data_IF_349675242882
#
_entry.id   IF_349675242882
#
_cell.length_a   1.000
_cell.length_b   1.000
_cell.length_c   1.000
_cell.angle_alpha   90.00
_cell.angle_beta   90.00
_cell.angle_gamma   90.00
#
_symmetry.space_group_name_H-M   'P 1'
#
loop_
_entity.id
_entity.type
_entity.pdbx_description
1 polymer ?
#
# COMPACT_ATOMS: atom_id res chain seq x y z
N UNK A 1 -7.54 -3.82 4.70
CA UNK A 1 -7.15 -4.73 3.98
C UNK A 1 -6.61 -6.13 4.66
N UNK A 2 -6.67 -6.77 3.32
CA UNK A 2 -6.74 -8.29 3.23
C UNK A 2 -5.79 -9.12 2.68
N UNK A 3 -5.08 -10.07 3.28
CA UNK A 3 -4.09 -10.93 2.78
C UNK A 3 -4.87 -11.82 1.77
N UNK A 4 -3.86 -11.95 0.62
CA UNK A 4 -4.26 -12.71 -0.27
C UNK A 4 -4.18 -14.13 -0.11
N UNK A 5 -4.45 -14.80 -0.77
CA UNK A 5 -4.14 -16.33 -1.18
C UNK A 5 -3.67 -16.87 -1.93
N UNK A 6 -3.58 -16.19 -2.73
CA UNK A 6 -2.75 -16.35 -4.16
C UNK A 6 -1.26 -15.90 -3.57
N UNK A 7 -0.32 -16.16 -4.45
CA UNK A 7 1.65 -15.63 -4.42
C UNK A 7 1.55 -14.25 -4.71
N UNK A 8 0.46 -13.26 -5.34
CA UNK A 8 1.00 -12.15 -5.14
C UNK A 8 -0.09 -11.25 -4.64
N UNK A 9 -0.18 -9.80 -4.35
CA UNK A 9 -1.04 -9.36 -4.01
C UNK A 9 -0.42 -8.35 -2.13
N UNK A 10 -1.68 -8.55 -1.69
CA UNK A 10 -1.12 -8.22 0.11
C UNK A 10 -0.97 -9.32 0.46
N UNK A 11 0.54 -9.02 1.59
CA UNK A 11 0.53 -9.98 2.38
C UNK A 11 1.29 -9.24 3.83
N UNK A 12 0.78 -9.93 5.07
CA UNK A 12 1.35 -9.43 6.48
C UNK A 12 1.81 -10.57 7.09
N UNK A 13 2.97 -10.11 7.91
CA UNK A 13 3.76 -10.72 9.05
C UNK A 13 3.67 -9.92 10.11
N UNK A 14 4.31 -10.46 10.95
CA UNK A 14 4.64 -10.02 12.51
C UNK A 14 5.44 -8.47 12.23
N UNK A 15 5.63 -8.44 11.30
CA UNK A 15 6.08 -6.66 11.00
C UNK A 15 5.55 -5.52 10.65
N UNK A 16 4.37 -6.21 9.66
CA UNK A 16 3.53 -5.67 8.89
C UNK A 16 2.93 -6.10 7.69
N UNK A 17 2.72 -4.95 7.11
CA UNK A 17 2.21 -5.41 5.52
C UNK A 17 2.88 -5.03 4.57
N UNK A 18 3.33 -6.06 3.69
CA UNK A 18 3.35 -5.32 1.89
C UNK A 18 3.18 -6.06 0.71
N UNK A 19 3.50 -5.60 -0.12
CA UNK A 19 2.99 -6.45 -1.56
C UNK A 19 3.95 -7.39 -2.16
N UNK A 20 3.57 -8.49 -2.37
CA UNK A 20 4.15 -9.03 -3.67
C UNK A 20 3.85 -9.01 -4.77
N UNK A 21 4.61 -8.63 -5.93
CA UNK A 21 4.44 -8.65 -7.09
C UNK A 21 3.82 -9.66 -8.19
N UNK A 22 3.32 -9.79 -9.31
CA UNK A 22 2.74 -10.63 -9.93
C UNK A 22 4.22 -11.58 -10.23
N UNK A 23 5.46 -11.49 -10.50
CA UNK A 23 6.26 -12.75 -10.47
C UNK A 23 6.40 -13.33 -9.13
N UNK A 24 5.75 -12.99 -8.06
CA UNK A 24 5.96 -13.79 -7.00
C UNK A 24 6.80 -13.59 -6.01
N UNK A 25 8.32 -12.75 -6.53
CA UNK A 25 9.33 -12.64 -6.35
C UNK A 25 9.89 -11.45 -5.33
N UNK A 26 8.48 -10.16 -5.98
CA UNK A 26 9.80 -9.23 -5.89
C UNK A 26 8.56 -8.42 -5.35
N UNK A 27 9.28 -7.04 -4.97
CA UNK A 27 7.93 -6.47 -3.77
C UNK A 27 8.69 -4.74 -3.95
N UNK A 28 7.59 -3.89 -3.58
CA UNK A 28 8.13 -2.35 -3.79
C UNK A 28 8.77 -2.10 -3.02
N UNK A 29 9.88 -1.23 -3.05
CA UNK A 29 10.72 -0.61 -1.61
C UNK A 29 11.23 0.79 -2.17
N UNK A 30 10.74 1.74 -1.17
CA UNK A 30 11.45 3.39 -1.36
C UNK A 30 10.36 3.62 -2.37
N UNK A 31 9.21 3.48 -2.59
CA UNK A 31 8.43 3.76 -3.52
C UNK A 31 7.07 4.05 -3.31
N UNK A 32 6.45 4.86 -4.21
CA UNK A 32 4.59 4.45 -4.48
C UNK A 32 4.12 3.47 -5.38
N UNK A 33 2.85 2.88 -5.22
CA UNK A 33 2.34 1.99 -5.49
C UNK A 33 0.80 2.32 -5.96
N UNK A 34 0.45 2.27 -6.73
CA UNK A 34 -1.42 2.76 -6.68
C UNK A 34 -2.00 0.84 -6.79
N UNK A 35 -2.78 0.33 -5.76
CA UNK A 35 -3.20 -0.94 -5.63
C UNK A 35 -4.32 -0.61 -5.31
N UNK A 36 -5.42 -2.08 -5.81
CA UNK A 36 -6.67 -1.76 -5.84
C UNK A 36 -6.34 -3.40 -5.14
N UNK A 37 -6.06 -3.43 -3.84
CA UNK A 37 -5.96 -4.82 -2.90
C UNK A 37 -7.08 -5.82 -3.04
N UNK A 38 -8.91 -4.70 -2.78
CA UNK A 38 -9.64 -5.04 -2.77
C UNK A 38 -10.88 -5.65 -4.00
N UNK A 39 -10.05 -5.10 -4.50
CA UNK A 39 -10.88 -5.67 -6.18
C UNK A 39 -11.71 -4.99 -6.65
N UNK A 40 -12.00 -3.70 -5.60
CA UNK A 40 -13.38 -2.85 -5.61
C UNK A 40 -13.87 -1.68 -7.33
N UNK A 41 -12.33 -1.53 -8.11
CA UNK A 41 -12.18 -0.95 -9.18
C UNK A 41 -12.04 0.57 -8.80
N UNK A 42 -11.63 0.38 -7.30
CA UNK A 42 -10.63 1.86 -6.99
C UNK A 42 -9.22 1.66 -6.45
N UNK A 43 -8.08 2.26 -7.03
CA UNK A 43 -7.22 2.06 -6.50
C UNK A 43 -7.09 3.35 -5.19
N UNK A 44 -6.09 2.85 -4.20
CA UNK A 44 -5.36 3.53 -3.40
C UNK A 44 -3.82 3.75 -3.28
N UNK A 45 -3.56 4.93 -2.79
CA UNK A 45 -2.08 5.01 -3.36
C UNK A 45 -1.22 4.53 -1.93
N UNK A 46 0.01 3.45 -2.07
CA UNK A 46 0.27 3.19 -0.67
C UNK A 46 1.88 3.31 -1.21
N UNK A 47 2.79 3.99 0.25
CA UNK A 47 4.44 3.99 0.05
C UNK A 47 4.47 2.63 0.85
N UNK A 48 5.53 2.13 0.27
CA UNK A 48 6.20 1.37 1.01
C UNK A 48 8.03 1.63 1.42
N UNK A 49 8.48 1.56 2.42
CA UNK A 49 9.35 1.74 3.09
C UNK A 49 10.63 1.27 2.57
N UNK A 50 12.04 1.54 3.07
CA UNK A 50 13.33 0.62 2.59
C UNK A 50 13.31 -0.74 2.89
N UNK A 51 12.41 -1.01 3.93
CA UNK A 51 12.21 -2.42 4.55
C UNK A 51 11.49 -3.23 3.55
N UNK A 52 10.67 -2.85 2.50
CA UNK A 52 9.59 -3.22 1.85
C UNK A 52 8.24 -3.26 2.60
N UNK A 53 8.16 -2.53 4.07
CA UNK A 53 6.87 -3.15 4.26
C UNK A 53 6.23 -1.62 4.30
N UNK A 54 4.71 -1.20 4.33
CA UNK A 54 3.87 -0.42 3.91
C UNK A 54 4.10 0.82 5.66
N UNK A 55 4.14 1.93 5.11
CA UNK A 55 4.13 2.68 6.27
C UNK A 55 2.14 2.97 6.57
N UNK A 56 2.24 3.26 7.43
CA UNK A 56 0.62 3.31 8.37
C UNK A 56 0.65 4.81 9.62
N UNK A 57 -0.35 5.45 9.35
CA UNK A 57 -0.37 5.96 10.68
C UNK A 57 0.60 6.84 10.92
N UNK A 58 1.33 7.49 9.65
CA UNK A 58 2.58 7.94 9.52
C UNK A 58 2.86 9.18 8.43
N UNK A 59 4.03 9.85 8.59
CA UNK A 59 4.47 10.63 7.51
C UNK A 59 5.59 9.96 6.92
N UNK A 60 5.27 10.16 5.27
CA UNK A 60 6.57 9.48 4.67
C UNK A 60 7.87 10.53 4.71
N UNK A 61 8.52 10.09 4.08
CA UNK A 61 9.79 10.62 3.92
C UNK A 61 9.61 11.93 2.56
N UNK A 62 8.69 12.39 1.79
CA UNK A 62 8.59 13.04 0.71
C UNK A 62 7.50 14.00 1.88
N UNK A 63 7.24 13.74 2.83
CA UNK A 63 6.33 14.38 3.39
C UNK A 63 4.62 14.52 3.56
N UNK A 64 4.05 13.37 2.72
CA UNK A 64 2.92 12.74 2.93
C UNK A 64 2.31 12.15 3.76
N UNK A 65 0.86 12.28 4.09
CA UNK A 65 0.84 11.45 4.90
C UNK A 65 -0.33 10.31 4.57
N UNK A 66 0.03 9.16 4.95
CA UNK A 66 -0.82 7.72 4.90
C UNK A 66 -1.93 7.44 6.31
N UNK A 67 -2.68 7.03 5.92
CA UNK A 67 -3.82 6.36 7.06
C UNK A 67 -3.45 5.61 7.89
N UNK A 68 -4.20 4.91 8.59
CA UNK A 68 -3.48 3.63 9.04
C UNK A 68 -4.14 2.41 8.43
N UNK A 69 -4.79 2.48 7.05
CA UNK A 69 -4.50 1.55 5.79
C UNK A 69 -3.12 1.81 5.51
N UNK A 70 -2.57 2.35 5.36
CA UNK A 70 -1.50 2.67 4.63
C UNK A 70 -1.83 3.90 3.12
N UNK A 71 -3.32 4.26 3.16
CA UNK A 71 -3.39 4.54 1.93
C UNK A 71 -3.20 6.29 2.06
N UNK A 72 -2.55 6.81 1.14
CA UNK A 72 -2.16 8.20 0.96
C UNK A 72 -3.30 9.40 0.85
N UNK A 73 -3.21 9.98 1.93
CA UNK A 73 -4.53 10.78 2.49
C UNK A 73 -3.77 12.52 2.78
N UNK A 74 -5.18 13.33 2.16
CA UNK A 74 -4.53 14.54 2.58
C UNK A 74 -4.82 15.26 3.64
N UNK A 75 -4.38 16.34 4.21
CA UNK A 75 -4.22 16.83 5.70
C UNK A 75 -5.35 17.08 6.11
N UNK A 76 -6.68 17.15 5.65
CA UNK A 76 -8.02 16.87 5.91
C UNK A 76 -8.90 15.43 6.23
N UNK A 77 -7.88 14.58 5.70
CA UNK A 77 -7.92 12.75 6.14
C UNK A 77 -8.78 11.94 4.69
N UNK A 78 -8.47 12.73 3.79
CA UNK A 78 -9.25 12.59 2.37
C UNK A 78 -8.57 11.42 1.78
N UNK A 79 -9.41 10.35 1.44
CA UNK A 79 -7.89 9.39 0.82
C UNK A 79 -7.77 9.67 -0.99
N UNK A 80 -6.77 9.74 -1.11
CA UNK A 80 -6.60 9.84 -2.62
C UNK A 80 -7.33 8.65 -3.72
N UNK A 81 -7.98 8.86 -4.45
CA UNK A 81 -8.17 7.22 -5.32
C UNK A 81 -8.07 7.40 -6.34
N UNK A 82 -8.09 6.47 -7.23
CA UNK A 82 -7.75 6.44 -9.11
C UNK A 82 -8.54 4.90 -9.25
N UNK A 83 -9.08 5.06 -10.03
CA UNK A 83 -10.28 4.29 -10.58
C UNK A 83 -9.56 3.24 -11.96
N UNK A 84 -9.22 2.13 -10.58
CA UNK A 84 -8.10 1.20 -11.92
C UNK A 84 -9.02 0.56 -12.87
N UNK A 85 -10.10 0.59 -13.21
CA UNK A 85 -10.72 0.30 -14.50
C UNK A 85 -11.19 0.59 -14.95
#
# INVERSE_FOLDING_TARGET
LSVSSFVYGWQSDTKGWWWKNDDGMSYPVNCWRWLDGNRDGVAECYYFGGNGYMLSDTVTPDGYHVNRDGAWVEPDGSVHTMQSK
#
